data_IF_648987953695
#
_entry.id   IF_648987953695
#
_cell.length_a   1.000
_cell.length_b   1.000
_cell.length_c   1.000
_cell.angle_alpha   90.00
_cell.angle_beta   90.00
_cell.angle_gamma   90.00
#
_symmetry.space_group_name_H-M   'P 1'
#
loop_
_entity.id
_entity.type
_entity.pdbx_description
1 polymer ?
#
# COMPACT_ATOMS: atom_id res chain seq x y z
N UNK A 1 7.41 21.26 21.64
CA UNK A 1 6.22 21.32 21.11
C UNK A 1 5.55 22.29 21.74
N UNK A 2 4.43 22.90 20.92
CA UNK A 2 4.03 24.12 20.39
C UNK A 2 2.14 23.90 20.92
N UNK A 3 2.03 24.78 21.81
CA UNK A 3 -0.02 24.46 21.79
C UNK A 3 -0.58 24.43 20.88
N UNK A 4 -0.42 25.14 19.94
CA UNK A 4 -1.06 24.59 18.21
C UNK A 4 -0.74 23.34 17.89
N UNK A 5 -0.37 22.23 18.50
CA UNK A 5 -0.66 21.20 17.98
C UNK A 5 -0.71 20.59 18.74
N UNK A 6 -1.12 20.92 19.88
CA UNK A 6 -1.87 19.96 20.70
C UNK A 6 -3.23 20.38 20.80
N UNK A 7 -3.70 21.41 20.33
CA UNK A 7 -5.00 21.86 19.91
C UNK A 7 -5.50 20.77 18.92
N UNK A 8 -4.30 20.40 17.87
CA UNK A 8 -4.98 19.84 17.00
C UNK A 8 -4.64 18.36 17.14
N UNK A 9 -4.02 17.39 17.89
CA UNK A 9 -3.77 16.25 18.52
C UNK A 9 -5.24 15.82 19.36
N UNK A 10 -5.83 17.11 20.27
CA UNK A 10 -6.80 17.34 21.02
C UNK A 10 -8.39 17.46 20.53
N UNK A 11 -7.90 17.25 19.17
CA UNK A 11 -9.42 17.21 17.96
C UNK A 11 -9.17 16.11 17.05
N UNK A 12 -7.97 15.19 17.30
CA UNK A 12 -7.89 14.14 16.42
C UNK A 12 -7.27 14.26 15.09
N UNK A 13 -5.98 15.23 15.61
CA UNK A 13 -5.33 15.13 14.20
C UNK A 13 -4.17 14.60 14.70
N UNK A 14 -4.20 12.91 14.07
CA UNK A 14 -3.02 12.29 13.97
C UNK A 14 -2.23 12.53 12.35
N UNK A 15 -1.35 12.87 12.25
CA UNK A 15 -0.38 13.25 11.19
C UNK A 15 -0.21 11.75 11.03
N UNK A 16 -0.92 10.53 10.24
CA UNK A 16 -0.39 9.20 10.24
C UNK A 16 0.81 9.18 8.95
N UNK A 17 1.65 9.59 9.20
CA UNK A 17 2.50 9.81 7.92
C UNK A 17 2.75 7.75 7.27
N UNK A 18 2.32 7.15 7.88
CA UNK A 18 2.07 5.61 7.64
C UNK A 18 0.92 5.70 6.61
N UNK A 19 -0.12 6.24 6.90
CA UNK A 19 -1.20 6.00 6.35
C UNK A 19 -1.17 7.28 4.98
N UNK A 20 -0.27 8.23 4.88
CA UNK A 20 0.30 8.90 3.52
C UNK A 20 1.50 8.01 2.79
N UNK A 21 1.74 7.67 3.28
CA UNK A 21 3.24 7.04 2.25
C UNK A 21 2.65 5.62 1.93
N UNK A 22 1.31 4.82 2.78
CA UNK A 22 0.48 3.22 2.53
C UNK A 22 -0.42 4.00 0.85
N UNK A 23 -0.87 5.38 0.97
CA UNK A 23 -1.97 5.56 0.11
C UNK A 23 -1.05 6.31 -1.32
N UNK A 24 0.43 6.59 -0.84
CA UNK A 24 0.89 7.12 -1.87
C UNK A 24 1.45 5.86 -2.94
N UNK A 25 1.38 4.49 -2.33
CA UNK A 25 1.90 3.10 -3.24
C UNK A 25 0.73 2.16 -3.69
N UNK A 26 -0.34 2.44 -2.73
CA UNK A 26 -1.63 2.39 -3.12
C UNK A 26 -1.78 3.28 -4.87
N UNK A 27 -1.57 4.16 -4.98
CA UNK A 27 -2.16 5.26 -6.17
C UNK A 27 -0.95 4.56 -7.40
N UNK A 28 0.40 4.58 -6.69
CA UNK A 28 1.57 3.83 -7.88
C UNK A 28 1.13 2.41 -8.58
N UNK A 29 0.44 1.72 -7.59
CA UNK A 29 -0.29 0.58 -7.94
C UNK A 29 -1.49 0.53 -9.11
N UNK A 30 -2.01 1.70 -8.09
CA UNK A 30 -3.22 1.77 -9.28
C UNK A 30 -3.16 2.54 -10.41
N UNK A 31 -2.25 3.41 -10.29
CA UNK A 31 -1.45 3.68 -11.97
C UNK A 31 -1.11 2.72 -12.67
N UNK A 32 -0.15 1.81 -12.23
CA UNK A 32 0.42 0.38 -12.81
C UNK A 32 -1.13 -0.61 -13.25
N UNK A 33 -2.05 -1.06 -12.53
CA UNK A 33 -3.36 -1.39 -13.09
C UNK A 33 -3.91 -0.60 -14.15
N UNK A 34 -3.96 0.41 -13.72
CA UNK A 34 -4.71 1.05 -15.10
C UNK A 34 -3.93 0.91 -16.30
N UNK A 35 -2.45 1.27 -16.58
CA UNK A 35 -1.75 0.62 -17.63
C UNK A 35 -1.14 -0.65 -18.40
N UNK A 36 -1.35 -1.54 -17.04
CA UNK A 36 -1.23 -2.90 -17.55
C UNK A 36 -2.33 -3.84 -17.66
N UNK A 37 -3.45 -3.25 -17.07
CA UNK A 37 -4.71 -4.23 -16.92
C UNK A 37 -4.85 -5.18 -15.59
N UNK A 38 -3.52 -5.03 -14.87
CA UNK A 38 -3.25 -5.96 -13.92
C UNK A 38 -2.51 -5.58 -12.16
N UNK A 39 -2.82 -6.12 -10.84
CA UNK A 39 -2.37 -5.76 -10.22
C UNK A 39 -1.32 -5.98 -9.52
N UNK A 40 -0.86 -6.67 -10.37
CA UNK A 40 0.59 -7.61 -9.99
C UNK A 40 2.11 -7.32 -10.85
N UNK A 41 2.75 -6.68 -10.22
CA UNK A 41 3.65 -5.78 -10.62
C UNK A 41 4.83 -6.51 -10.63
N UNK A 42 5.89 -7.71 -11.53
CA UNK A 42 6.88 -8.41 -11.56
C UNK A 42 7.98 -7.99 -12.28
N UNK A 43 9.28 -8.86 -11.99
CA UNK A 43 10.43 -8.34 -11.75
C UNK A 43 11.15 -8.30 -13.73
N UNK A 44 10.25 -8.93 -14.56
CA UNK A 44 10.07 -9.34 -15.81
C UNK A 44 9.78 -8.39 -16.43
N UNK A 45 8.90 -7.61 -15.98
CA UNK A 45 8.56 -6.15 -16.92
C UNK A 45 9.30 -5.16 -16.80
N UNK A 46 9.94 -4.84 -18.28
CA UNK A 46 10.51 -3.49 -18.21
C UNK A 46 9.63 -2.24 -17.49
N UNK A 47 10.58 -1.39 -16.93
CA UNK A 47 9.29 -0.09 -16.59
C UNK A 47 9.18 -0.48 -14.65
N UNK A 48 8.57 -1.41 -14.50
CA UNK A 48 8.21 -2.00 -13.19
C UNK A 48 9.20 -1.56 -12.22
N UNK A 49 8.78 -0.62 -11.37
CA UNK A 49 9.09 -0.37 -9.70
C UNK A 49 9.82 -1.44 -9.02
N UNK A 50 10.50 -1.59 -9.03
CA UNK A 50 11.47 -2.67 -7.64
C UNK A 50 10.94 -2.26 -6.08
N UNK A 51 10.38 -1.31 -5.72
CA UNK A 51 9.57 -0.71 -4.60
C UNK A 51 8.63 -1.27 -4.55
N UNK A 52 7.71 -0.69 -5.69
CA UNK A 52 6.18 -1.24 -6.00
C UNK A 52 5.86 -2.84 -6.13
N UNK A 53 7.23 -3.37 -6.48
CA UNK A 53 6.83 -4.83 -6.11
C UNK A 53 7.15 -5.64 -4.30
N UNK A 54 8.10 -4.90 -4.22
CA UNK A 54 8.44 -5.01 -2.46
C UNK A 54 7.19 -4.58 -2.12
N UNK A 55 6.13 -3.88 -2.07
CA UNK A 55 5.52 -2.71 -1.54
C UNK A 55 4.07 -3.92 -1.27
N UNK A 56 4.19 -4.20 -2.84
CA UNK A 56 2.82 -5.34 -3.04
C UNK A 56 3.22 -6.73 -2.20
N UNK A 57 4.41 -7.51 -1.65
CA UNK A 57 4.96 -8.10 -1.36
C UNK A 57 4.35 -8.16 0.29
N UNK A 58 4.92 -6.72 1.05
CA UNK A 58 4.80 -6.34 2.28
C UNK A 58 3.57 -6.27 2.72
N UNK A 59 2.30 -6.01 1.40
CA UNK A 59 1.03 -6.07 1.54
C UNK A 59 0.27 -7.67 1.61
N UNK A 60 0.77 -8.29 1.03
CA UNK A 60 0.40 -10.13 1.11
C UNK A 60 1.09 -10.28 2.55
N UNK A 61 1.99 -10.43 3.21
CA UNK A 61 2.97 -10.70 4.20
C UNK A 61 1.97 -10.32 5.58
N UNK A 62 1.72 -8.34 5.63
CA UNK A 62 0.78 -8.25 6.77
C UNK A 62 -0.66 -8.82 6.42
N UNK A 63 -1.24 -8.80 5.53
CA UNK A 63 -2.25 -9.92 5.70
C UNK A 63 -2.54 -11.29 5.95
N UNK A 64 -1.56 -11.64 5.86
CA UNK A 64 -1.11 -13.51 6.17
C UNK A 64 -1.23 -13.07 7.36
N UNK A 65 -0.07 -12.04 8.46
CA UNK A 65 -0.07 -12.23 9.80
C UNK A 65 -1.36 -11.35 10.35
N UNK A 66 -2.40 -11.09 9.98
CA UNK A 66 -3.89 -10.65 10.29
C UNK A 66 -2.93 -9.08 10.76
N UNK A 67 -2.36 -7.97 10.49
CA UNK A 67 -1.73 -6.97 10.42
C UNK A 67 -1.89 -5.68 9.97
N UNK A 68 -2.53 -6.15 8.98
CA UNK A 68 -3.10 -5.30 7.48
C UNK A 68 -4.34 -4.33 8.22
N UNK A 69 -4.56 -3.44 8.29
CA UNK A 69 -6.04 -2.86 8.71
C UNK A 69 -6.92 -2.92 7.65
N UNK A 70 -8.11 -3.30 7.92
CA UNK A 70 -9.25 -3.82 7.05
C UNK A 70 -9.34 -2.33 5.98
N UNK A 71 -9.22 -1.46 5.91
CA UNK A 71 -9.43 -0.39 5.08
C UNK A 71 -8.59 -0.41 3.91
N UNK A 72 -7.50 -0.81 4.48
CA UNK A 72 -6.32 -0.96 3.30
C UNK A 72 -6.82 -2.19 2.46
N UNK A 73 -6.92 -3.45 3.12
CA UNK A 73 -7.37 -4.87 2.32
C UNK A 73 -8.97 -4.20 1.43
N UNK A 74 -9.92 -3.95 1.94
CA UNK A 74 -10.59 -3.00 1.38
C UNK A 74 -10.27 -2.97 -0.27
N UNK A 75 -9.83 -1.61 -0.14
CA UNK A 75 -8.86 -0.84 -1.09
C UNK A 75 -8.29 -1.42 -2.53
N UNK A 76 -7.73 -2.41 -1.72
CA UNK A 76 -6.80 -3.63 -2.40
C UNK A 76 -7.73 -4.29 -3.33
N UNK A 77 -8.71 -4.80 -2.26
CA UNK A 77 -9.14 -5.73 -3.28
C UNK A 77 -10.49 -4.91 -4.29
N UNK A 78 -10.85 -3.87 -4.38
CA UNK A 78 -11.36 -3.36 -4.88
C UNK A 78 -10.74 -2.55 -6.26
N UNK A 79 -9.44 -2.74 -6.23
CA UNK A 79 -8.19 -2.76 -7.06
C UNK A 79 -7.93 -4.38 -8.10
N UNK A 80 -8.48 -5.11 -7.76
CA UNK A 80 -8.69 -6.67 -7.60
C UNK A 80 -7.00 -6.91 -7.60
N UNK A 81 -6.87 -6.28 -6.64
CA UNK A 81 -5.29 -7.18 -5.87
C UNK A 81 -5.41 -8.55 -5.73
N UNK A 82 -4.27 -8.99 -6.58
CA UNK A 82 -3.71 -10.77 -6.25
C UNK A 82 -3.08 -10.73 -4.66
N UNK A 83 -4.21 -11.48 -3.78
CA UNK A 83 -3.10 -12.09 -2.94
C UNK A 83 -2.36 -13.17 -2.64
N UNK A 84 -2.78 -14.06 -4.02
CA UNK A 84 -2.26 -15.76 -4.15
C UNK A 84 -1.02 -15.59 -4.70
N UNK A 85 -0.50 -14.47 -5.39
CA UNK A 85 1.07 -14.61 -6.36
C UNK A 85 2.44 -14.50 -5.69
N UNK A 86 3.23 -15.47 -5.73
CA UNK A 86 4.43 -15.78 -5.10
C UNK A 86 5.23 -14.54 -4.79
N UNK A 87 5.83 -14.30 -3.46
CA UNK A 87 6.72 -13.43 -3.47
C UNK A 87 8.08 -13.62 -3.92
N UNK A 88 8.17 -12.41 -5.41
CA UNK A 88 9.33 -12.50 -6.27
C UNK A 88 10.77 -12.97 -5.07
N UNK A 89 10.92 -12.28 -3.93
CA UNK A 89 11.67 -12.14 -2.89
C UNK A 89 12.00 -13.30 -2.03
N UNK A 90 11.23 -14.35 -1.75
CA UNK A 90 11.28 -15.83 -0.75
C UNK A 90 11.86 -16.46 -1.23
#
# INVERSE_FOLDING_TARGET
>A
MTRRQQQLQALGFEWDEDQADWMRWFRELAAFHAASGHSSPAPLAQGVDLYLINWCSVQRIARRSRVLAEGRIALLDQLGFDWTGADPLS
#
